data_IF_975536424111
#
_entry.id   IF_975536424111
#
_cell.length_a   1.000
_cell.length_b   1.000
_cell.length_c   1.000
_cell.angle_alpha   90.00
_cell.angle_beta   90.00
_cell.angle_gamma   90.00
#
_symmetry.space_group_name_H-M   'P 1'
#
loop_
_entity.id
_entity.type
_entity.pdbx_description
1 polymer ?
#
# COMPACT_ATOMS: atom_id res chain seq x y z
N UNK A 1 -4.69 -3.86 -43.09
CA UNK A 1 -4.85 -4.49 -41.45
C UNK A 1 -4.56 -3.18 -40.95
N UNK A 2 -5.40 -3.08 -39.93
CA UNK A 2 -5.26 -1.55 -38.63
C UNK A 2 -4.75 -2.55 -37.67
N UNK A 3 -3.18 -2.35 -38.10
CA UNK A 3 -2.27 -2.98 -36.43
C UNK A 3 -2.63 -1.36 -35.42
N UNK A 4 -3.41 -1.01 -35.26
CA UNK A 4 -3.47 -0.33 -34.23
C UNK A 4 -3.01 -0.74 -32.87
N UNK A 5 -1.74 -0.01 -32.21
CA UNK A 5 -1.15 -0.34 -31.18
C UNK A 5 -1.89 0.11 -30.24
N UNK A 6 -2.64 -0.48 -29.25
CA UNK A 6 -3.63 -0.57 -28.08
C UNK A 6 -3.26 0.32 -26.90
N UNK A 7 -4.16 1.99 -27.13
CA UNK A 7 -4.05 3.14 -26.49
C UNK A 7 -3.74 2.77 -25.29
N UNK A 8 -2.98 2.95 -24.19
CA UNK A 8 -3.04 3.11 -22.91
C UNK A 8 -3.89 4.32 -22.32
N UNK A 9 -4.52 3.72 -21.61
CA UNK A 9 -5.62 4.87 -20.43
C UNK A 9 -5.25 4.89 -18.83
N UNK A 10 -4.77 6.28 -18.88
CA UNK A 10 -4.61 6.66 -17.38
C UNK A 10 -6.26 6.90 -16.61
N UNK A 11 -5.82 6.96 -15.52
CA UNK A 11 -7.43 7.09 -14.33
C UNK A 11 -6.99 7.53 -13.24
N UNK A 12 -7.45 8.42 -12.32
CA UNK A 12 -7.68 8.15 -10.81
C UNK A 12 -8.36 7.09 -10.37
N UNK A 13 -7.97 6.23 -9.34
CA UNK A 13 -8.97 5.30 -8.90
C UNK A 13 -9.54 6.15 -8.14
N UNK A 14 -10.80 5.95 -7.62
CA UNK A 14 -11.56 6.50 -7.04
C UNK A 14 -11.47 5.84 -4.98
N UNK A 15 -12.46 6.76 -4.08
CA UNK A 15 -11.59 6.24 -3.06
C UNK A 15 -11.65 4.88 -2.11
N UNK A 16 -12.93 4.29 -2.87
CA UNK A 16 -12.97 2.97 -2.20
C UNK A 16 -12.06 1.93 -3.06
N UNK A 17 -11.85 2.36 -4.37
CA UNK A 17 -10.34 1.34 -5.10
C UNK A 17 -9.31 1.85 -4.42
N UNK A 18 -9.23 2.87 -3.96
CA UNK A 18 -7.64 3.19 -3.32
C UNK A 18 -7.43 2.27 -1.82
N UNK A 19 -8.80 2.66 -1.02
CA UNK A 19 -8.61 1.70 0.23
C UNK A 19 -8.74 0.27 -0.24
N UNK A 20 -9.12 0.19 -0.91
CA UNK A 20 -8.88 -1.73 -1.34
C UNK A 20 -7.42 -2.07 -1.67
N UNK A 21 -6.92 -1.01 -2.60
CA UNK A 21 -5.46 -1.24 -3.30
C UNK A 21 -4.98 -1.69 -1.87
N UNK A 22 -4.65 -0.36 -1.09
CA UNK A 22 -4.05 -0.35 0.33
C UNK A 22 -4.40 -1.81 0.88
N UNK A 23 -5.16 -2.32 1.42
CA UNK A 23 -5.99 -2.89 2.09
C UNK A 23 -5.56 -4.19 1.59
N UNK A 24 -5.58 -4.53 0.32
CA UNK A 24 -5.46 -6.08 0.23
C UNK A 24 -3.68 -6.56 0.02
N UNK A 25 -2.77 -5.80 0.30
CA UNK A 25 -1.57 -5.68 0.28
C UNK A 25 -1.05 -5.05 1.28
N UNK A 26 0.41 -5.76 1.85
CA UNK A 26 0.97 -6.15 2.74
C UNK A 26 2.98 -5.60 3.25
N UNK A 27 2.89 -5.08 1.79
CA UNK A 27 4.05 -4.84 1.48
C UNK A 27 4.34 -3.22 0.91
N UNK A 28 4.73 -2.49 1.44
CA UNK A 28 4.63 -0.98 0.86
C UNK A 28 6.10 -0.48 0.47
N UNK A 29 6.11 0.92 -0.08
CA UNK A 29 7.33 1.65 -0.03
C UNK A 29 7.23 2.87 0.83
N UNK A 30 8.19 2.89 1.93
CA UNK A 30 7.65 4.14 2.81
C UNK A 30 9.17 5.60 2.26
N UNK A 31 8.40 5.95 2.01
CA UNK A 31 9.13 7.25 1.61
C UNK A 31 9.43 8.48 2.88
N UNK A 32 9.97 8.86 3.34
CA UNK A 32 10.48 9.45 3.92
C UNK A 32 11.66 10.54 4.18
N UNK A 33 12.27 11.90 4.70
CA UNK A 33 12.83 12.53 4.70
C UNK A 33 13.75 12.72 5.91
N UNK A 34 15.32 12.54 5.51
CA UNK A 34 16.29 12.77 6.27
C UNK A 34 17.49 13.97 5.74
N UNK A 35 18.31 14.79 6.35
CA UNK A 35 19.00 15.39 5.98
C UNK A 35 18.81 16.23 4.90
N UNK A 36 17.87 16.61 4.71
CA UNK A 36 17.22 17.08 2.95
C UNK A 36 17.40 16.44 2.12
N UNK A 37 17.41 14.53 1.99
CA UNK A 37 17.55 13.90 1.14
C UNK A 37 16.14 13.35 1.21
N UNK A 38 15.46 12.60 0.46
CA UNK A 38 14.10 11.32 0.49
C UNK A 38 15.13 10.35 0.21
N UNK A 39 14.72 9.52 1.10
CA UNK A 39 14.92 7.96 1.52
C UNK A 39 13.48 7.20 1.20
N UNK A 40 13.67 5.82 0.47
CA UNK A 40 12.90 5.10 0.04
C UNK A 40 13.12 3.27 0.66
N UNK A 41 12.40 3.23 1.36
CA UNK A 41 12.41 1.54 1.86
C UNK A 41 11.35 1.14 1.69
N UNK A 42 11.59 -0.40 1.38
CA UNK A 42 9.95 -1.64 1.50
C UNK A 42 10.25 -1.76 2.89
N UNK A 43 8.91 -1.62 3.62
CA UNK A 43 7.90 -1.85 5.18
C UNK A 43 7.07 -2.72 4.64
N UNK A 44 6.75 -3.85 5.85
CA UNK A 44 5.52 -4.76 5.67
C UNK A 44 4.95 -3.63 7.33
N UNK A 45 3.22 -3.77 6.62
CA UNK A 45 1.99 -3.02 6.87
C UNK A 45 0.96 -3.84 7.03
N UNK A 46 -0.03 -3.30 7.61
CA UNK A 46 -1.39 -3.61 7.71
C UNK A 46 -2.30 -2.13 7.59
N UNK A 47 -3.61 -2.46 7.05
CA UNK A 47 -4.34 -1.35 6.98
C UNK A 47 -5.83 -1.71 7.31
N UNK A 48 -6.08 -1.79 8.79
CA UNK A 48 -7.32 -2.24 9.40
C UNK A 48 -7.83 -0.81 9.63
N UNK A 49 -9.11 -0.27 9.40
CA UNK A 49 -10.12 0.61 10.41
C UNK A 49 -9.32 1.93 9.54
N UNK A 50 -8.73 2.50 8.78
CA UNK A 50 -8.28 3.49 7.97
C UNK A 50 -6.93 4.11 8.48
N UNK A 51 -6.37 3.42 8.71
CA UNK A 51 -4.71 3.64 10.06
C UNK A 51 -4.07 2.46 9.45
N UNK A 52 -2.72 3.02 9.12
CA UNK A 52 -1.70 2.18 8.70
C UNK A 52 -0.69 1.53 9.59
N UNK A 53 -0.39 0.31 10.10
CA UNK A 53 0.39 -0.18 11.30
C UNK A 53 1.73 -1.01 10.42
N UNK A 54 2.54 -0.21 11.07
CA UNK A 54 3.89 -1.04 10.57
C UNK A 54 5.12 -1.42 11.57
N UNK A 55 6.37 -1.88 11.99
CA UNK A 55 7.07 -1.98 12.81
C UNK A 55 8.28 -1.51 11.93
N UNK A 56 9.25 -1.09 12.75
CA UNK A 56 10.67 -1.17 12.29
C UNK A 56 11.50 -1.10 13.38
N UNK A 57 13.00 -1.65 13.06
CA UNK A 57 14.24 -1.54 13.87
C UNK A 57 14.71 -0.17 14.64
N UNK A 58 14.71 0.09 15.64
CA UNK A 58 15.77 1.14 16.19
C UNK A 58 16.91 1.65 14.74
N UNK A 59 17.22 2.77 14.42
CA UNK A 59 18.40 3.17 13.63
C UNK A 59 17.47 4.47 13.03
N UNK A 60 18.32 5.06 11.91
CA UNK A 60 18.26 6.05 11.04
C UNK A 60 16.95 6.65 10.73
N UNK A 61 16.49 5.61 10.47
CA UNK A 61 15.30 6.11 9.95
C UNK A 61 13.91 6.38 10.91
N UNK A 62 14.17 5.57 12.28
CA UNK A 62 13.24 6.46 13.53
C UNK A 62 13.87 7.80 13.96
N UNK A 63 15.30 8.43 13.61
CA UNK A 63 15.68 9.29 14.14
C UNK A 63 15.35 10.23 12.82
N UNK A 64 15.01 10.11 11.38
CA UNK A 64 14.45 11.21 10.40
C UNK A 64 13.29 10.92 11.06
N UNK A 65 11.94 10.34 11.32
CA UNK A 65 11.07 10.25 11.58
C UNK A 65 10.74 11.16 12.82
N UNK A 66 11.59 11.22 13.85
CA UNK A 66 11.41 11.80 15.26
C UNK A 66 11.70 13.01 14.75
N UNK A 67 12.76 13.69 13.35
CA UNK A 67 12.56 14.96 13.16
C UNK A 67 11.37 15.69 12.31
N UNK A 68 11.12 14.48 11.37
CA UNK A 68 9.89 14.83 10.57
C UNK A 68 8.97 13.75 10.20
N UNK A 69 8.02 13.82 10.78
CA UNK A 69 7.45 13.27 10.84
C UNK A 69 6.19 12.64 10.27
N UNK A 70 6.57 13.07 8.68
CA UNK A 70 5.97 13.31 7.78
C UNK A 70 5.98 12.04 6.70
N UNK A 71 5.76 11.19 6.14
CA UNK A 71 5.82 10.45 5.12
C UNK A 71 5.17 10.41 4.12
N UNK A 72 5.16 9.29 3.05
CA UNK A 72 4.61 8.56 2.28
C UNK A 72 4.80 6.94 1.79
N UNK A 73 3.79 6.16 1.87
CA UNK A 73 3.37 4.89 1.54
C UNK A 73 2.68 4.70 0.30
N UNK A 74 3.95 4.28 -0.31
CA UNK A 74 2.95 4.04 -1.42
C UNK A 74 3.07 2.09 -2.18
N UNK A 75 2.07 1.64 -2.30
CA UNK A 75 1.65 0.35 -2.96
C UNK A 75 1.32 0.60 -4.36
N UNK A 76 1.68 -0.60 -5.13
CA UNK A 76 1.49 -0.99 -6.37
C UNK A 76 1.24 -2.41 -6.52
N UNK A 77 0.33 -2.29 -8.04
CA UNK A 77 0.23 -3.88 -8.45
C UNK A 77 1.20 -3.84 -10.02
N UNK A 78 1.79 -3.87 -10.45
CA UNK A 78 2.41 -3.93 -11.84
C UNK A 78 2.60 -5.19 -12.56
N UNK A 79 1.28 -5.44 -13.62
CA UNK A 79 1.25 -6.36 -14.55
C UNK A 79 2.05 -6.38 -15.79
N UNK A 80 2.44 -4.67 -16.32
CA UNK A 80 2.82 -4.82 -17.56
C UNK A 80 2.93 -3.04 -17.51
N UNK A 81 3.89 -2.40 -18.51
CA UNK A 81 3.95 -1.25 -18.80
C UNK A 81 3.06 0.20 -18.47
N UNK A 82 1.81 -0.54 -19.60
CA UNK A 82 0.14 0.35 -19.29
C UNK A 82 -0.76 -0.74 -19.03
N UNK A 83 -0.35 -1.70 -17.62
CA UNK A 83 -0.99 -2.55 -16.99
C UNK A 83 -1.00 -2.35 -15.40
N UNK A 84 -0.56 -1.23 -14.80
CA UNK A 84 -0.63 -1.15 -13.57
C UNK A 84 -1.58 -0.28 -12.31
N UNK A 85 -1.62 -0.36 -11.05
CA UNK A 85 -2.33 0.53 -10.57
C UNK A 85 -1.35 0.92 -8.81
N UNK A 86 -1.65 1.98 -8.54
CA UNK A 86 -0.53 2.78 -7.39
C UNK A 86 -1.79 3.40 -6.41
N UNK A 87 -1.21 3.35 -5.52
CA UNK A 87 -1.70 3.78 -4.19
C UNK A 87 -0.80 4.80 -3.39
N UNK A 88 -0.84 6.09 -3.26
CA UNK A 88 -0.17 6.78 -2.15
C UNK A 88 -0.87 7.46 -1.22
N UNK A 89 0.12 6.88 0.02
CA UNK A 89 -0.61 7.11 1.05
C UNK A 89 0.01 8.41 2.27
N UNK A 90 -0.50 9.85 1.79
CA UNK A 90 0.65 10.94 2.69
C UNK A 90 -0.06 11.05 3.80
N UNK A 91 0.72 11.18 5.52
CA UNK A 91 0.77 11.13 6.66
C UNK A 91 1.57 11.51 7.68
N UNK A 92 0.81 11.66 8.83
CA UNK A 92 2.36 11.97 10.10
C UNK A 92 1.98 10.32 10.58
N UNK A 93 3.68 9.78 11.18
CA UNK A 93 3.90 8.93 11.43
C UNK A 93 3.77 9.27 13.33
N UNK A 94 3.07 8.31 14.10
CA UNK A 94 2.75 8.41 15.28
C UNK A 94 4.02 6.64 15.60
N UNK A 95 4.82 7.27 16.69
CA UNK A 95 5.56 6.16 17.43
C UNK A 95 4.46 5.65 18.42
N UNK A 96 4.29 4.36 18.59
CA UNK A 96 3.22 3.87 20.25
C UNK A 96 4.26 3.35 20.89
N UNK A 97 3.97 3.32 22.17
CA UNK A 97 4.44 3.17 23.62
C UNK A 97 3.57 2.08 24.60
N UNK A 98 4.26 1.04 24.77
CA UNK A 98 3.30 0.39 25.75
C UNK A 98 3.55 1.04 27.22
N UNK A 99 4.87 2.10 27.03
CA UNK A 99 4.95 2.21 28.81
C UNK A 99 4.42 3.77 29.05
N UNK A 100 3.64 4.11 27.94
CA UNK A 100 2.94 5.59 28.65
C UNK A 100 1.46 5.59 29.05
N UNK A 101 0.49 6.38 29.17
CA UNK A 101 -0.63 6.45 29.94
C UNK A 101 -1.59 5.40 28.86
N UNK A 102 -2.49 5.02 30.04
CA UNK A 102 -3.48 4.00 29.81
C UNK A 102 -3.90 3.65 28.48
N UNK A 103 -4.57 5.06 27.98
CA UNK A 103 -4.79 5.05 25.96
C UNK A 103 -3.70 4.88 24.53
N UNK A 104 -2.60 5.23 25.95
CA UNK A 104 -1.36 4.94 25.00
C UNK A 104 -0.96 3.62 24.41
N UNK A 105 -1.04 3.03 25.80
CA UNK A 105 -1.27 1.66 26.01
C UNK A 105 -2.34 0.56 25.01
N UNK A 106 -3.57 1.00 25.50
CA UNK A 106 -4.23 0.91 24.51
C UNK A 106 -4.11 0.19 23.29
N UNK A 107 -3.70 1.86 22.58
CA UNK A 107 -3.48 1.94 20.88
C UNK A 107 -1.76 1.31 20.91
N UNK A 108 -1.23 0.73 21.43
CA UNK A 108 0.28 -0.07 21.16
C UNK A 108 -0.33 -1.28 21.47
N UNK A 109 -1.32 -2.01 22.21
CA UNK A 109 -2.05 -3.33 22.11
C UNK A 109 -2.66 -4.16 21.17
N UNK A 110 -3.50 -2.64 20.77
CA UNK A 110 -4.15 -2.89 19.55
C UNK A 110 -3.53 -2.76 18.13
N UNK A 111 -2.46 -1.82 17.66
CA UNK A 111 -1.64 -1.95 17.06
C UNK A 111 -0.71 -3.31 16.98
N UNK A 112 -0.10 -4.16 17.95
CA UNK A 112 0.02 -5.44 17.68
C UNK A 112 -0.62 -6.24 17.57
N UNK A 113 -2.07 -5.90 18.03
CA UNK A 113 -2.52 -6.92 17.62
C UNK A 113 -3.15 -7.19 16.14
N UNK A 114 -2.94 -5.67 15.33
CA UNK A 114 -3.29 -6.22 14.05
C UNK A 114 -1.60 -6.56 12.87
N UNK A 115 -0.57 -6.26 13.99
CA UNK A 115 0.81 -7.04 12.93
C UNK A 115 0.55 -7.95 13.39
N UNK A 116 0.13 -8.68 14.26
CA UNK A 116 -0.17 -10.59 14.68
C UNK A 116 -1.15 -11.06 13.51
N UNK A 117 -1.58 -10.45 12.85
CA UNK A 117 -2.23 -10.86 11.84
C UNK A 117 -1.70 -11.33 10.85
N UNK A 118 -0.52 -10.47 10.30
CA UNK A 118 0.18 -10.48 9.13
C UNK A 118 1.53 -11.57 9.41
N UNK A 119 2.23 -11.20 11.02
CA UNK A 119 3.62 -12.04 11.59
C UNK A 119 2.88 -12.48 12.94
N UNK A 120 1.54 -13.96 13.28
CA UNK A 120 1.62 -14.43 14.45
C UNK A 120 2.66 -13.68 15.89
N UNK A 121 3.51 -14.15 15.88
CA UNK A 121 5.16 -13.91 17.11
C UNK A 121 5.49 -12.55 17.02
N UNK A 122 4.89 -11.80 16.25
CA UNK A 122 5.20 -10.54 15.98
C UNK A 122 5.60 -10.05 17.55
N UNK A 123 6.79 -9.21 17.95
CA UNK A 123 6.50 -8.75 19.00
C UNK A 123 6.97 -9.93 20.43
N UNK A 124 7.53 -10.99 20.16
CA UNK A 124 6.78 -11.77 21.17
C UNK A 124 7.81 -13.22 20.79
N UNK A 125 8.04 -14.34 22.01
CA UNK A 125 8.86 -15.59 21.27
C UNK A 125 8.55 -15.74 19.88
N UNK A 126 9.57 -16.29 19.20
CA UNK A 126 9.58 -16.53 18.11
C UNK A 126 9.45 -15.60 16.73
N UNK A 127 9.84 -14.20 16.82
CA UNK A 127 9.52 -13.54 16.02
C UNK A 127 10.22 -13.36 15.02
N UNK A 128 10.46 -13.71 13.92
CA UNK A 128 11.17 -13.84 12.64
C UNK A 128 12.35 -12.69 12.43
N UNK A 129 11.57 -11.21 12.94
CA UNK A 129 12.48 -10.14 13.04
C UNK A 129 12.30 -9.77 14.08
N UNK A 130 13.36 -10.13 15.01
CA UNK A 130 13.26 -9.50 16.73
C UNK A 130 13.65 -8.03 16.78
N UNK A 131 14.45 -7.76 15.70
CA UNK A 131 15.15 -6.28 15.95
C UNK A 131 14.20 -5.59 15.86
N UNK A 132 12.81 -5.59 15.09
CA UNK A 132 11.89 -4.65 14.83
C UNK A 132 10.79 -4.33 16.36
N UNK A 133 11.59 -3.93 17.09
CA UNK A 133 11.38 -3.47 18.28
C UNK A 133 9.73 -2.15 17.92
N UNK A 134 9.92 -1.15 17.66
CA UNK A 134 9.18 -0.02 17.42
C UNK A 134 8.28 -0.04 16.53
N UNK A 135 7.13 -0.17 17.02
CA UNK A 135 5.23 0.19 16.41
C UNK A 135 5.22 1.03 15.87
N UNK A 136 4.71 1.56 14.64
CA UNK A 136 4.00 2.78 13.84
C UNK A 136 3.14 2.73 14.06
N UNK A 137 2.25 3.59 13.89
CA UNK A 137 0.50 4.05 13.03
C UNK A 137 0.77 5.38 12.25
N UNK A 138 0.12 4.91 11.01
CA UNK A 138 0.24 6.47 10.31
C UNK A 138 -1.28 6.65 9.72
N UNK A 139 -2.30 7.77 10.52
CA UNK A 139 -3.52 8.26 9.67
C UNK A 139 -2.98 8.97 8.26
N UNK A 140 -3.43 8.29 6.79
CA UNK A 140 -3.40 8.78 6.02
C UNK A 140 -4.32 10.24 6.02
N UNK A 141 -3.69 11.25 5.72
CA UNK A 141 -4.43 13.03 5.56
C UNK A 141 -4.75 12.62 4.32
N UNK A 142 -3.86 12.23 3.04
CA UNK A 142 -4.48 11.91 1.65
C UNK A 142 -4.15 10.58 1.26
N UNK A 143 -5.37 10.02 0.46
CA UNK A 143 -4.55 8.82 -0.49
C UNK A 143 -5.26 9.12 -1.69
N UNK A 144 -4.57 8.50 -2.71
CA UNK A 144 -4.41 8.93 -4.42
C UNK A 144 -4.15 7.98 -4.96
N UNK A 145 -5.18 7.07 -5.40
CA UNK A 145 -5.09 6.38 -6.14
C UNK A 145 -4.57 6.70 -7.95
N UNK A 146 -4.22 5.76 -8.57
CA UNK A 146 -4.00 5.79 -10.31
C UNK A 146 -3.58 4.37 -10.77
N UNK A 147 -4.42 4.76 -11.89
CA UNK A 147 -4.28 3.36 -12.61
C UNK A 147 -4.23 3.81 -14.08
N UNK A 148 -3.40 2.82 -14.87
CA UNK A 148 -2.93 2.72 -16.26
C UNK A 148 -3.89 1.42 -16.58
N UNK A 149 -4.47 1.25 -18.13
CA UNK A 149 -4.66 0.54 -18.78
C UNK A 149 -4.33 0.44 -20.26
N UNK A 150 -4.05 -0.93 -20.45
CA UNK A 150 -4.23 -1.32 -22.16
C UNK A 150 -5.68 -1.54 -22.61
N UNK A 151 -6.26 -1.10 -23.20
CA UNK A 151 -7.55 -1.48 -23.82
C UNK A 151 -7.85 -2.57 -24.27
N UNK A 152 -7.90 -3.97 -24.34
CA UNK A 152 -8.11 -4.78 -24.97
C UNK A 152 -8.71 -4.14 -26.21
N UNK A 153 -8.65 -4.53 -27.15
CA UNK A 153 -9.54 -4.82 -28.77
C UNK A 153 -10.86 -5.17 -28.73
N UNK A 154 -11.70 -5.02 -28.85
CA UNK A 154 -12.92 -5.15 -28.46
C UNK A 154 -13.44 -6.29 -29.94
N UNK A 155 -13.40 -7.49 -28.67
CA UNK A 155 -13.44 -8.80 -29.88
C UNK A 155 -15.13 -8.58 -30.36
N UNK A 156 -14.53 -8.25 -31.80
CA UNK A 156 -15.35 -8.04 -33.20
C UNK A 156 -16.10 -9.79 -32.87
N UNK A 157 -17.56 -10.03 -32.50
CA UNK A 157 -18.10 -11.09 -32.50
C UNK A 157 -18.43 -11.61 -34.51
N UNK A 158 -17.45 -12.65 -34.41
CA UNK A 158 -18.19 -12.86 -35.68
C UNK A 158 -19.48 -13.48 -35.68
N UNK A 159 -20.36 -12.40 -36.25
CA UNK A 159 -21.83 -12.69 -36.83
C UNK A 159 -21.71 -13.90 -37.41
N UNK A 160 -22.77 -14.89 -36.90
CA UNK A 160 -22.99 -16.06 -37.48
C UNK A 160 -23.99 -16.16 -39.18
N UNK A 161 -23.07 -16.24 -40.16
CA UNK A 161 -23.98 -16.24 -41.18
C UNK A 161 -24.26 -17.37 -42.13
N UNK A 162 -25.07 -17.56 -40.75
CA UNK A 162 -25.95 -18.94 -41.34
C UNK A 162 -27.02 -18.63 -42.88
N UNK A 163 -26.01 -18.64 -44.00
CA UNK A 163 -26.18 -18.92 -45.65
C UNK A 163 -27.58 -19.60 -45.73
N UNK A 164 -28.71 -19.66 -45.69
CA UNK A 164 -29.66 -20.57 -46.17
C UNK A 164 -29.93 -20.67 -47.27
N UNK A 165 -29.24 -21.96 -47.75
CA UNK A 165 -29.59 -22.96 -48.99
C UNK A 165 -30.68 -22.99 -49.41
N UNK A 166 -31.90 -22.79 -50.29
CA UNK A 166 -33.01 -23.47 -50.31
C UNK A 166 -32.85 -23.99 -51.50
N UNK A 167 -33.64 -24.36 -51.96
CA UNK A 167 -33.43 -25.67 -53.08
C UNK A 167 -33.72 -25.20 -54.64
#
# INVERSE_FOLDING_TARGET
MPTGNPTPTFRTLDPRETEQLLARHNVGRIAYTFHGRVDIEPIHYVYPDGAIYMRTAPGSKLAALAHSPWIALEVDEVDGLFDWRSVVAHGTVYVLRDDGPPVERESYRQAVAYLRTLVPSALGDGDPTPERTVVLKVRPDELTGREARTAMPARHSLGDATGEVTP
#
